data_IF_962822866968
#
_entry.id   IF_962822866968
#
_cell.length_a   1.000
_cell.length_b   1.000
_cell.length_c   1.000
_cell.angle_alpha   90.00
_cell.angle_beta   90.00
_cell.angle_gamma   90.00
#
_symmetry.space_group_name_H-M   'P 1'
#
loop_
_entity.id
_entity.type
_entity.pdbx_description
1 polymer ?
#
# COMPACT_ATOMS: atom_id res chain seq x y z
N UNK A 1 -0.41 26.68 -14.03
CA UNK A 1 0.25 25.48 -13.12
C UNK A 1 1.58 25.65 -12.02
N UNK A 2 1.15 25.43 -11.26
CA UNK A 2 1.77 25.63 -10.22
C UNK A 2 3.16 24.74 -10.05
N UNK A 3 4.46 25.53 -10.23
CA UNK A 3 5.46 24.65 -10.70
C UNK A 3 5.77 23.93 -9.41
N UNK A 4 6.27 22.57 -9.86
CA UNK A 4 6.94 21.46 -8.61
C UNK A 4 7.79 21.97 -7.48
N UNK A 5 7.33 22.14 -6.51
CA UNK A 5 8.55 23.06 -5.45
C UNK A 5 9.49 21.61 -4.70
N UNK A 6 10.73 21.12 -5.27
CA UNK A 6 11.29 19.94 -5.18
C UNK A 6 12.01 20.01 -3.41
N UNK A 7 11.51 21.15 -3.34
CA UNK A 7 12.14 20.52 -1.58
C UNK A 7 10.67 20.25 -0.67
N UNK A 8 9.33 20.08 -1.19
CA UNK A 8 8.43 20.33 -0.35
C UNK A 8 8.29 18.39 -0.35
N UNK A 9 7.64 18.18 0.74
CA UNK A 9 7.79 16.57 1.33
C UNK A 9 6.09 16.72 1.06
N UNK A 10 5.76 15.41 -0.15
CA UNK A 10 4.21 15.02 -0.72
C UNK A 10 3.48 14.88 0.80
N UNK A 11 4.39 14.10 2.06
CA UNK A 11 3.55 13.67 2.82
C UNK A 11 3.31 14.97 3.89
N UNK A 12 3.95 15.27 4.37
CA UNK A 12 3.69 16.45 5.32
C UNK A 12 3.36 17.81 4.78
N UNK A 13 3.93 18.24 3.84
CA UNK A 13 3.79 19.71 2.95
C UNK A 13 4.45 20.40 3.46
N UNK A 14 5.42 20.16 4.12
CA UNK A 14 6.27 21.05 4.87
C UNK A 14 7.88 20.98 3.61
N UNK A 15 8.20 22.29 3.81
CA UNK A 15 9.46 22.86 2.76
C UNK A 15 10.67 22.09 3.69
N UNK A 16 11.91 21.79 3.06
CA UNK A 16 12.97 21.03 3.90
C UNK A 16 14.09 21.12 3.23
N UNK A 17 15.16 21.33 3.54
CA UNK A 17 16.44 21.64 3.07
C UNK A 17 17.10 20.95 2.51
N UNK A 18 16.59 19.40 2.97
CA UNK A 18 17.10 18.14 2.20
C UNK A 18 16.31 17.01 2.19
N UNK A 19 15.78 17.16 0.83
CA UNK A 19 14.84 15.90 0.23
C UNK A 19 15.18 14.59 -0.60
N UNK A 20 14.80 13.52 0.05
CA UNK A 20 14.72 12.45 -0.55
C UNK A 20 13.90 11.74 -1.30
N UNK A 21 13.97 10.71 -2.57
CA UNK A 21 13.10 10.20 -2.84
C UNK A 21 12.43 9.00 -2.32
N UNK A 22 10.70 9.13 -1.98
CA UNK A 22 9.83 8.10 -1.48
C UNK A 22 9.65 7.17 -3.13
N UNK A 23 9.62 6.24 -2.58
CA UNK A 23 9.14 4.95 -4.04
C UNK A 23 7.51 4.75 -3.62
N UNK A 24 6.99 4.81 -4.36
CA UNK A 24 5.23 4.59 -4.62
C UNK A 24 4.66 3.49 -3.71
N UNK A 25 5.53 2.47 -4.24
CA UNK A 25 5.74 1.11 -4.14
C UNK A 25 6.98 0.35 -3.64
N UNK A 26 7.12 0.25 -2.51
CA UNK A 26 9.17 -0.27 -1.89
C UNK A 26 9.12 -1.44 -2.84
N UNK A 27 10.49 -1.14 -3.56
CA UNK A 27 11.54 -2.07 -4.10
C UNK A 27 10.80 -3.54 -3.58
N UNK A 28 10.52 -3.68 -2.99
CA UNK A 28 10.52 -5.10 -2.04
C UNK A 28 9.26 -5.75 -2.36
N UNK A 29 8.37 -5.04 -2.81
CA UNK A 29 6.99 -5.43 -3.08
C UNK A 29 6.70 -5.44 -4.52
N UNK A 30 7.48 -5.49 -5.46
CA UNK A 30 7.87 -5.53 -6.82
C UNK A 30 8.10 -7.23 -6.76
N UNK A 31 6.82 -8.19 -7.48
CA UNK A 31 7.29 -9.07 -7.56
C UNK A 31 8.83 -9.79 -8.64
N UNK A 32 9.39 -10.81 -8.45
CA UNK A 32 10.50 -11.60 -9.49
C UNK A 32 10.28 -11.14 -10.81
N UNK A 33 8.83 -11.86 -11.23
CA UNK A 33 8.62 -11.62 -12.72
C UNK A 33 8.82 -10.32 -13.38
N UNK A 34 8.66 -9.01 -12.49
CA UNK A 34 9.09 -7.62 -12.53
C UNK A 34 10.19 -7.21 -13.72
N UNK A 35 10.04 -6.12 -15.09
CA UNK A 35 10.91 -6.45 -15.89
C UNK A 35 11.99 -5.40 -14.95
N UNK A 36 13.38 -6.02 -15.08
CA UNK A 36 14.64 -5.27 -14.88
C UNK A 36 14.15 -3.49 -15.17
N UNK A 37 13.94 -2.95 -16.64
CA UNK A 37 13.61 -1.95 -16.67
C UNK A 37 12.17 -1.17 -16.65
N UNK A 38 11.46 -1.43 -15.37
CA UNK A 38 10.51 -1.06 -15.11
C UNK A 38 10.87 0.20 -14.49
N UNK A 39 10.09 1.62 -14.70
CA UNK A 39 10.63 2.59 -14.50
C UNK A 39 9.80 2.64 -12.67
N UNK A 40 10.38 2.77 -11.88
CA UNK A 40 9.73 2.54 -10.16
C UNK A 40 9.22 4.24 -10.20
N UNK A 41 7.64 4.48 -9.64
CA UNK A 41 7.53 5.80 -9.70
C UNK A 41 8.21 6.02 -8.46
N UNK A 42 8.60 7.23 -8.34
CA UNK A 42 9.32 7.92 -6.88
C UNK A 42 8.87 9.66 -6.97
N UNK A 43 8.72 10.26 -5.69
CA UNK A 43 8.28 11.48 -5.46
C UNK A 43 9.02 11.88 -3.75
N UNK A 44 9.24 13.26 -4.10
CA UNK A 44 9.92 13.79 -2.79
C UNK A 44 9.53 13.74 -1.60
N UNK A 45 9.85 13.10 -0.21
CA UNK A 45 9.76 13.26 0.63
C UNK A 45 10.74 13.31 1.42
N UNK A 46 10.88 14.47 3.01
CA UNK A 46 11.42 14.66 4.13
C UNK A 46 12.49 13.09 4.25
N UNK A 47 13.59 12.97 5.40
CA UNK A 47 14.32 11.59 5.65
C UNK A 47 13.01 11.60 7.31
N UNK A 48 12.17 12.15 7.37
CA UNK A 48 11.29 12.15 9.08
C UNK A 48 10.17 10.65 8.49
N UNK A 49 9.71 11.39 7.21
CA UNK A 49 8.29 10.86 6.64
C UNK A 49 8.74 9.41 6.16
N UNK A 50 9.82 9.70 5.23
CA UNK A 50 10.45 8.14 4.18
C UNK A 50 10.32 7.21 5.59
N UNK A 51 11.82 7.51 6.48
CA UNK A 51 12.19 6.60 7.40
C UNK A 51 10.33 6.12 8.50
N UNK A 52 9.37 6.65 8.55
CA UNK A 52 8.52 6.48 8.93
C UNK A 52 7.42 5.40 8.49
N UNK A 53 7.38 6.08 6.77
CA UNK A 53 6.71 4.71 5.93
C UNK A 53 7.35 3.47 5.63
N UNK A 54 8.49 4.24 5.52
CA UNK A 54 9.70 2.73 4.73
C UNK A 54 9.58 1.58 6.46
N UNK A 55 9.27 2.02 7.45
CA UNK A 55 9.02 0.97 8.37
C UNK A 55 7.72 0.50 8.76
N UNK A 56 6.77 1.36 8.18
CA UNK A 56 5.30 0.81 8.27
C UNK A 56 5.30 -0.27 6.88
N UNK A 57 5.66 0.24 5.87
CA UNK A 57 5.69 -0.75 4.60
C UNK A 57 6.41 -2.20 4.68
N UNK A 58 7.57 -1.87 5.52
CA UNK A 58 8.22 -3.23 5.61
C UNK A 58 7.68 -4.50 6.50
N UNK A 59 6.48 -3.58 7.53
CA UNK A 59 5.86 -4.86 8.43
C UNK A 59 4.33 -4.93 8.08
N UNK A 60 3.93 -4.42 7.27
CA UNK A 60 2.57 -4.65 6.21
C UNK A 60 2.49 -5.52 5.15
N UNK A 61 4.25 -5.39 4.25
CA UNK A 61 4.22 -6.20 3.42
C UNK A 61 4.72 -7.28 3.91
N UNK A 62 5.12 -7.61 5.39
CA UNK A 62 5.81 -8.84 5.72
C UNK A 62 4.09 -9.70 6.16
N UNK A 63 2.99 -8.94 6.58
CA UNK A 63 1.57 -9.16 6.49
C UNK A 63 0.92 -9.65 5.50
N UNK A 64 0.92 -9.00 4.56
CA UNK A 64 0.66 -9.40 3.47
C UNK A 64 1.09 -10.28 2.19
N UNK A 65 2.07 -10.29 2.63
CA UNK A 65 2.87 -11.55 1.94
C UNK A 65 2.57 -13.20 2.84
N UNK A 66 2.38 -12.70 3.73
CA UNK A 66 2.24 -14.46 4.32
C UNK A 66 0.41 -14.99 4.12
N UNK A 67 -0.11 -13.89 3.14
CA UNK A 67 -1.76 -13.98 2.91
C UNK A 67 -1.77 -14.16 1.24
N UNK A 68 -0.46 -14.01 0.39
CA UNK A 68 -0.44 -14.35 -1.17
C UNK A 68 -0.70 -16.07 -1.30
N UNK A 69 -1.54 -16.11 -2.38
CA UNK A 69 -0.88 -17.45 -3.14
C UNK A 69 0.68 -17.45 -3.59
N UNK A 70 1.05 -18.57 -3.25
CA UNK A 70 2.43 -18.79 -3.15
C UNK A 70 3.11 -18.88 -5.04
N UNK A 71 1.97 -19.54 -5.65
CA UNK A 71 2.12 -19.89 -7.02
C UNK A 71 1.62 -18.90 -7.73
N UNK A 72 0.87 -17.86 -6.93
CA UNK A 72 0.74 -16.66 -8.02
C UNK A 72 1.69 -15.63 -9.12
N UNK A 73 1.99 -15.85 -10.15
CA UNK A 73 3.30 -14.63 -10.99
C UNK A 73 3.11 -13.33 -10.57
N UNK A 74 2.02 -12.56 -10.07
CA UNK A 74 1.99 -11.72 -9.49
C UNK A 74 2.18 -11.52 -8.34
N UNK A 75 2.70 -12.66 -7.81
CA UNK A 75 3.15 -12.51 -6.46
C UNK A 75 4.72 -13.55 -6.20
N UNK A 76 5.02 -13.33 -7.38
CA UNK A 76 6.12 -14.33 -7.49
C UNK A 76 7.52 -13.97 -6.64
N UNK A 77 8.07 -14.62 -5.35
CA UNK A 77 8.95 -14.67 -4.96
C UNK A 77 8.27 -13.43 -3.91
N UNK A 78 7.71 -13.01 -3.56
CA UNK A 78 7.30 -12.13 -2.65
C UNK A 78 7.24 -12.74 -1.37
N UNK A 79 6.64 -14.19 -0.74
CA UNK A 79 6.44 -14.65 0.34
C UNK A 79 8.03 -15.14 0.94
N UNK A 80 9.11 -15.61 -0.02
CA UNK A 80 10.18 -16.13 0.10
C UNK A 80 10.78 -14.86 0.63
N UNK A 81 11.20 -13.93 -0.20
CA UNK A 81 11.77 -12.40 0.47
C UNK A 81 11.56 -12.01 1.83
N UNK A 82 9.85 -12.08 2.02
CA UNK A 82 9.00 -12.04 3.13
C UNK A 82 10.20 -12.50 4.49
N UNK A 83 9.85 -13.80 4.22
CA UNK A 83 10.30 -14.91 5.04
C UNK A 83 12.09 -14.74 5.34
N UNK A 84 12.79 -14.44 4.27
CA UNK A 84 14.36 -14.35 4.34
C UNK A 84 14.31 -13.02 5.20
N UNK A 85 13.81 -11.75 5.20
CA UNK A 85 13.67 -10.34 6.45
C UNK A 85 13.62 -11.06 7.21
N UNK A 86 12.99 -12.14 8.01
CA UNK A 86 12.68 -12.28 9.16
C UNK A 86 13.84 -12.96 10.26
N UNK A 87 14.69 -13.70 9.07
CA UNK A 87 15.16 -15.14 9.56
C UNK A 87 16.32 -14.47 10.09
N UNK A 88 16.48 -15.13 11.07
CA UNK A 88 17.93 -14.49 12.15
C UNK A 88 19.68 -14.89 11.02
N UNK A 89 19.05 -16.48 10.48
CA UNK A 89 20.33 -17.28 9.75
C UNK A 89 20.55 -17.03 8.68
N UNK A 90 20.01 -15.66 8.17
CA UNK A 90 20.50 -14.89 7.00
C UNK A 90 20.99 -13.67 6.89
N UNK A 91 21.27 -13.26 8.46
CA UNK A 91 21.80 -12.12 8.81
C UNK A 91 23.17 -11.33 8.75
N UNK A 92 22.74 -10.65 8.39
CA UNK A 92 24.37 -9.64 7.57
C UNK A 92 25.80 -9.67 8.85
N UNK A 93 24.84 -9.87 10.15
CA UNK A 93 25.50 -9.17 11.59
C UNK A 93 25.25 -9.68 12.61
N UNK A 94 25.79 -9.74 13.72
CA UNK A 94 24.44 -10.28 15.20
C UNK A 94 23.52 -8.56 15.09
N UNK A 95 23.87 -7.71 14.67
CA UNK A 95 23.05 -6.94 15.38
C UNK A 95 21.56 -6.94 14.19
N UNK A 96 21.82 -7.27 12.72
CA UNK A 96 20.55 -7.09 12.10
C UNK A 96 19.92 -8.52 12.60
N UNK A 97 20.11 -9.75 12.83
CA UNK A 97 20.02 -10.90 13.74
C UNK A 97 19.17 -10.48 14.52
N UNK A 98 19.92 -9.91 15.87
CA UNK A 98 18.55 -9.27 16.72
C UNK A 98 17.43 -8.61 16.05
N UNK A 99 17.63 -7.56 15.07
CA UNK A 99 16.15 -7.06 14.53
C UNK A 99 15.32 -8.22 13.99
N UNK A 100 16.10 -8.73 12.77
CA UNK A 100 15.09 -10.12 12.37
C UNK A 100 14.55 -10.87 13.06
N UNK A 101 15.03 -11.07 14.04
CA UNK A 101 14.89 -12.08 15.54
C UNK A 101 13.54 -11.27 16.31
N UNK A 102 13.59 -10.35 15.97
CA UNK A 102 12.29 -8.87 17.04
C UNK A 102 11.58 -9.13 15.89
N UNK A 103 11.43 -8.74 14.92
CA UNK A 103 10.78 -8.41 13.73
C UNK A 103 9.67 -9.90 13.32
N UNK A 104 10.76 -11.28 13.78
CA UNK A 104 10.24 -12.52 13.44
C UNK A 104 8.92 -12.83 14.97
N UNK A 105 9.38 -12.07 16.05
CA UNK A 105 8.55 -12.40 17.20
C UNK A 105 7.22 -11.63 17.02
N UNK A 106 7.05 -9.99 16.41
CA UNK A 106 6.17 -9.58 16.01
C UNK A 106 5.20 -9.95 15.14
N UNK A 107 5.79 -10.34 14.08
CA UNK A 107 4.96 -11.58 13.04
C UNK A 107 3.96 -12.33 13.86
N UNK A 108 4.81 -13.17 14.57
CA UNK A 108 4.31 -14.61 14.93
C UNK A 108 2.94 -13.84 16.30
N UNK A 109 3.50 -13.14 17.18
CA UNK A 109 2.36 -12.15 17.73
C UNK A 109 1.33 -12.32 17.43
N UNK A 110 1.28 -11.65 15.50
CA UNK A 110 -0.13 -11.70 15.31
C UNK A 110 -0.98 -12.56 14.43
N UNK A 111 -0.42 -14.06 14.41
CA UNK A 111 -1.17 -15.48 14.34
C UNK A 111 -1.78 -15.58 15.18
N UNK A 112 -3.07 -16.07 14.36
CA UNK A 112 -4.44 -16.57 15.33
C UNK A 112 -5.00 -17.76 15.23
N UNK A 113 -5.65 -18.45 15.84
CA UNK A 113 -6.52 -19.54 15.19
C UNK A 113 -7.64 -18.56 14.23
N UNK A 114 -7.90 -18.92 13.54
CA UNK A 114 -9.00 -18.48 12.87
C UNK A 114 -10.41 -19.35 12.97
N UNK A 115 -11.35 -18.24 13.99
CA UNK A 115 -12.13 -18.14 14.74
C UNK A 115 -13.17 -18.47 13.42
N UNK A 116 -14.38 -19.18 13.71
CA UNK A 116 -15.12 -19.20 12.15
C UNK A 116 -16.13 -18.21 12.09
N UNK A 117 -16.43 -17.03 13.40
CA UNK A 117 -17.47 -15.78 13.64
C UNK A 117 -16.29 -14.83 12.58
N UNK A 118 -14.87 -15.08 12.78
CA UNK A 118 -14.00 -13.78 12.38
C UNK A 118 -14.35 -13.94 10.68
N UNK A 119 -15.35 -14.32 9.96
CA UNK A 119 -15.72 -15.03 8.42
C UNK A 119 -16.74 -13.53 8.10
N UNK A 120 -17.20 -13.52 9.70
CA UNK A 120 -18.06 -11.99 9.24
C UNK A 120 -17.71 -10.18 9.29
N UNK A 121 -15.88 -10.14 9.58
CA UNK A 121 -15.42 -9.55 10.14
C UNK A 121 -15.42 -8.70 8.70
N UNK A 122 -15.23 -6.72 8.75
CA UNK A 122 -15.37 -5.95 7.89
C UNK A 122 -14.25 -5.77 6.90
N UNK A 123 -13.06 -6.84 7.39
CA UNK A 123 -11.79 -7.26 6.50
C UNK A 123 -12.38 -7.79 5.17
N UNK A 124 -11.91 -7.31 3.54
CA UNK A 124 -12.35 -8.20 2.91
C UNK A 124 -11.95 -9.87 3.04
N UNK A 125 -12.62 -10.99 3.25
CA UNK A 125 -12.23 -12.46 3.46
C UNK A 125 -10.86 -12.85 2.11
N UNK A 126 -9.74 -12.54 2.31
CA UNK A 126 -8.72 -12.64 1.50
C UNK A 126 -8.70 -14.29 1.08
N UNK A 127 -9.81 -15.43 2.12
CA UNK A 127 -9.89 -16.32 1.76
C UNK A 127 -11.24 -16.55 1.69
N UNK A 128 -11.88 -17.46 0.94
CA UNK A 128 -13.17 -18.04 0.45
C UNK A 128 -12.99 -19.29 0.59
N UNK A 129 -12.30 -20.44 0.65
CA UNK A 129 -11.81 -21.76 0.54
C UNK A 129 -10.90 -22.15 2.06
N UNK A 130 -11.34 -21.82 3.53
CA UNK A 130 -10.94 -21.92 4.48
C UNK A 130 -10.86 -23.56 4.82
N UNK A 131 -10.27 -24.69 4.80
CA UNK A 131 -10.44 -25.80 5.96
C UNK A 131 -10.53 -25.12 7.47
N UNK A 132 -11.62 -25.77 7.67
CA UNK A 132 -11.82 -25.71 9.28
C UNK A 132 -10.05 -26.08 10.06
N UNK A 133 -9.78 -24.64 10.59
CA UNK A 133 -8.68 -24.61 11.58
C UNK A 133 -7.37 -24.08 10.67
N UNK A 134 -7.93 -23.47 10.16
CA UNK A 134 -7.15 -22.74 9.81
C UNK A 134 -6.61 -21.40 10.39
N UNK A 135 -5.11 -20.26 10.22
CA UNK A 135 -4.29 -19.53 10.81
C UNK A 135 -5.08 -18.13 10.41
N UNK A 136 -5.37 -17.32 10.99
CA UNK A 136 -5.39 -15.98 10.51
C UNK A 136 -4.36 -14.89 10.73
N UNK A 137 -4.49 -14.04 10.09
CA UNK A 137 -2.97 -13.07 10.82
C UNK A 137 -4.04 -11.54 11.05
N UNK A 138 -3.66 -11.18 12.49
CA UNK A 138 -3.95 -9.73 12.47
C UNK A 138 -3.83 -8.59 12.03
N UNK A 139 -4.02 -8.14 10.61
CA UNK A 139 -3.21 -6.56 10.17
C UNK A 139 -4.06 -5.67 10.17
N UNK A 140 -2.85 -5.15 11.15
CA UNK A 140 -3.58 -3.63 11.95
C UNK A 140 -4.51 -2.63 10.81
N UNK A 141 -5.90 -2.09 11.08
CA UNK A 141 -6.04 -1.09 10.12
C UNK A 141 -5.41 0.15 9.99
N UNK A 142 -4.81 0.88 10.65
CA UNK A 142 -3.63 1.92 11.01
C UNK A 142 -2.71 2.10 10.10
N UNK A 143 -1.91 0.83 9.66
CA UNK A 143 -0.93 0.61 8.90
C UNK A 143 -1.55 0.45 7.47
N UNK A 144 -2.72 0.12 7.34
CA UNK A 144 -3.37 -0.20 6.16
C UNK A 144 -3.94 0.95 5.60
N UNK A 145 -4.33 1.98 6.15
CA UNK A 145 -4.63 3.35 6.30
C UNK A 145 -3.77 4.58 5.93
N UNK A 146 -2.60 3.82 6.42
CA UNK A 146 -0.97 4.94 6.09
C UNK A 146 -0.57 4.78 4.86
N UNK A 147 -0.95 3.54 4.40
CA UNK A 147 -0.04 2.72 3.08
C UNK A 147 -0.85 3.43 2.44
N UNK A 148 -2.29 3.40 2.14
CA UNK A 148 -3.08 3.99 1.14
C UNK A 148 -2.74 5.82 1.03
N UNK A 149 -2.99 6.03 2.24
CA UNK A 149 -3.10 7.47 2.06
C UNK A 149 -1.78 7.95 1.05
N UNK A 150 -0.56 7.22 1.77
CA UNK A 150 0.77 7.18 1.34
C UNK A 150 0.52 7.08 -1.03
N UNK A 151 0.34 6.09 -1.26
CA UNK A 151 -0.40 5.47 -2.42
C UNK A 151 -1.11 6.75 -3.10
N UNK A 152 -2.31 7.46 -2.42
CA UNK A 152 -3.21 8.41 -3.19
C UNK A 152 -2.44 9.75 -3.11
N UNK A 153 -1.20 10.42 -1.93
CA UNK A 153 -0.84 11.23 -2.02
C UNK A 153 0.50 11.27 -3.34
N UNK A 154 1.12 10.22 -3.41
CA UNK A 154 2.19 9.68 -4.43
C UNK A 154 1.23 9.99 -5.86
N UNK A 155 0.41 9.34 -5.77
CA UNK A 155 -0.13 9.08 -7.00
C UNK A 155 -1.11 10.53 -7.41
N UNK A 156 -1.32 11.27 -7.06
CA UNK A 156 -1.97 12.75 -7.12
C UNK A 156 -0.44 13.32 -7.69
N UNK A 157 0.21 13.38 -6.95
CA UNK A 157 1.77 14.69 -6.91
C UNK A 157 2.50 13.65 -8.39
N UNK A 158 2.27 12.47 -8.88
CA UNK A 158 2.56 11.84 -9.95
C UNK A 158 1.97 12.06 -11.20
N UNK A 159 0.72 11.81 -11.09
CA UNK A 159 0.08 11.81 -12.05
C UNK A 159 -0.71 13.64 -12.52
N UNK A 160 -0.97 14.53 -11.93
CA UNK A 160 -1.69 15.80 -11.68
C UNK A 160 -0.61 17.12 -11.28
N UNK A 161 0.75 16.25 -10.42
CA UNK A 161 1.78 17.53 -10.65
C UNK A 161 1.42 18.11 -9.58
N UNK A 162 0.06 18.25 -8.51
CA UNK A 162 -0.13 18.88 -7.45
C UNK A 162 0.01 18.41 -5.97
N UNK A 163 -0.10 18.79 -4.89
CA UNK A 163 0.11 18.33 -3.50
C UNK A 163 -1.97 17.84 -2.87
N UNK A 164 -2.03 17.27 -2.28
CA UNK A 164 -3.20 17.03 -1.31
C UNK A 164 -2.78 17.97 -0.03
N UNK A 165 -3.56 19.22 -0.60
CA UNK A 165 -3.51 19.93 0.84
C UNK A 165 -4.53 20.34 1.93
N UNK A 166 -4.27 20.82 3.18
CA UNK A 166 -4.98 20.71 3.92
C UNK A 166 -6.74 20.91 3.82
N UNK A 167 -6.70 21.38 3.02
CA UNK A 167 -8.57 21.82 2.83
C UNK A 167 -8.65 20.67 2.14
N UNK A 168 -8.29 19.33 1.89
CA UNK A 168 -8.54 18.12 1.32
C UNK A 168 -8.41 17.15 2.29
N UNK A 169 -9.67 15.94 2.31
CA UNK A 169 -8.96 14.99 3.04
C UNK A 169 -9.10 13.62 2.20
N UNK A 170 -8.25 12.85 2.68
CA UNK A 170 -8.10 11.59 2.25
C UNK A 170 -8.82 10.91 2.87
N UNK A 171 -9.49 9.63 2.47
CA UNK A 171 -10.47 8.76 2.90
C UNK A 171 -9.78 7.72 2.69
N UNK A 172 -9.74 6.21 3.21
CA UNK A 172 -9.64 5.04 3.22
C UNK A 172 -10.88 3.86 3.52
N UNK A 173 -10.95 3.24 2.27
CA UNK A 173 -12.17 2.03 2.95
C UNK A 173 -12.00 1.11 2.37
N UNK A 174 -11.78 -0.37 3.50
CA UNK A 174 -11.72 -1.31 3.53
C UNK A 174 -13.03 -1.71 3.43
N UNK A 175 -13.56 -2.04 2.41
CA UNK A 175 -14.51 -2.69 1.38
C UNK A 175 -14.53 -4.02 1.39
N UNK A 176 -15.67 -4.62 1.11
CA UNK A 176 -15.88 -6.32 1.12
C UNK A 176 -16.08 -6.23 -0.65
N UNK A 177 -16.01 -7.51 -0.97
CA UNK A 177 -15.79 -7.31 -2.38
C UNK A 177 -17.13 -6.83 -3.29
N UNK A 178 -17.88 -7.37 -2.31
CA UNK A 178 -19.24 -6.37 -3.01
C UNK A 178 -19.58 -5.32 -3.10
N UNK A 179 -19.05 -4.29 -2.09
CA UNK A 179 -19.31 -3.32 -1.77
C UNK A 179 -18.11 -2.25 -2.12
N UNK A 180 -16.78 -3.18 -2.85
CA UNK A 180 -15.93 -2.31 -3.55
C UNK A 180 -16.22 -2.70 -5.26
N UNK A 181 -17.03 -3.50 -5.21
CA UNK A 181 -17.76 -3.64 -6.76
C UNK A 181 -18.19 -2.39 -7.90
N UNK A 182 -18.91 -1.70 -6.86
CA UNK A 182 -19.69 -0.70 -7.71
C UNK A 182 -18.43 0.74 -7.89
N UNK A 183 -17.74 1.08 -6.82
CA UNK A 183 -16.79 1.41 -7.20
C UNK A 183 -15.64 1.22 -7.94
N UNK A 184 -15.11 0.51 -8.43
CA UNK A 184 -14.69 -0.51 -9.30
C UNK A 184 -14.68 -0.38 -10.70
N UNK A 185 -15.91 -0.40 -10.74
CA UNK A 185 -16.35 -0.46 -11.89
C UNK A 185 -16.75 1.25 -12.59
N UNK A 186 -16.96 2.03 -11.38
CA UNK A 186 -16.91 3.78 -11.71
C UNK A 186 -15.46 4.41 -12.33
N UNK A 187 -14.46 3.58 -11.49
CA UNK A 187 -12.99 3.68 -12.18
C UNK A 187 -12.76 3.08 -13.20
N UNK A 188 -12.92 1.75 -13.73
CA UNK A 188 -12.86 1.47 -15.14
C UNK A 188 -13.47 2.04 -16.15
N UNK A 189 -14.55 2.59 -15.36
CA UNK A 189 -15.66 3.29 -16.52
C UNK A 189 -14.54 4.84 -17.01
N UNK A 190 -15.17 5.41 -16.05
CA UNK A 190 -14.39 6.76 -16.15
C UNK A 190 -12.92 7.23 -15.82
N UNK A 191 -11.76 5.83 -15.11
CA UNK A 191 -10.77 6.73 -15.04
C UNK A 191 -9.71 6.04 -15.80
N UNK A 192 -8.63 6.24 -15.59
CA UNK A 192 -7.16 5.85 -15.72
C UNK A 192 -6.56 4.96 -15.13
N UNK A 193 -6.47 4.22 -16.21
CA UNK A 193 -5.28 2.63 -15.54
C UNK A 193 -3.91 2.90 -15.28
N UNK A 194 -3.22 2.94 -14.36
CA UNK A 194 -1.28 2.41 -14.33
C UNK A 194 -0.95 1.56 -13.43
N UNK A 195 -0.75 0.61 -15.02
CA UNK A 195 -0.12 -0.71 -14.72
C UNK A 195 1.51 -0.61 -14.24
N UNK A 196 1.76 -0.69 -12.90
CA UNK A 196 3.51 -0.09 -12.07
C UNK A 196 3.61 -1.46 -11.96
N UNK A 197 3.56 -2.53 -13.12
CA UNK A 197 4.30 -4.30 -12.85
C UNK A 197 2.90 -5.14 -12.48
N UNK A 198 3.98 -6.51 -12.56
CA UNK A 198 3.07 -7.56 -12.51
C UNK A 198 2.13 -7.77 -11.00
N UNK A 199 1.00 -7.48 -11.08
CA UNK A 199 -0.01 -7.67 -9.89
C UNK A 199 -0.27 -6.56 -9.09
N UNK A 200 0.62 -5.39 -9.77
CA UNK A 200 0.41 -3.91 -9.35
C UNK A 200 -0.30 -3.01 -10.09
N UNK A 201 -1.56 -2.96 -9.95
CA UNK A 201 -2.59 -1.45 -10.43
C UNK A 201 -2.66 -0.47 -9.68
N UNK A 202 -3.17 0.45 -10.13
CA UNK A 202 -3.77 1.93 -9.76
C UNK A 202 -4.73 2.19 -10.74
N UNK A 203 -6.46 2.57 -10.64
CA UNK A 203 -7.27 3.08 -11.26
C UNK A 203 -7.24 4.59 -10.16
N UNK A 204 -7.81 5.03 -11.17
CA UNK A 204 -7.95 6.92 -10.72
C UNK A 204 -8.99 7.43 -11.60
N UNK A 205 -10.03 7.75 -10.84
CA UNK A 205 -11.25 8.27 -11.35
C UNK A 205 -10.95 9.91 -11.09
N UNK A 206 -11.25 11.24 -12.05
CA UNK A 206 -11.05 12.44 -11.23
C UNK A 206 -12.83 13.24 -11.49
N UNK A 207 -13.38 13.64 -10.13
CA UNK A 207 -14.64 14.01 -10.85
C UNK A 207 -14.07 15.18 -12.08
N UNK A 208 -15.59 15.16 -12.53
CA UNK A 208 -15.64 16.14 -13.48
C UNK A 208 -16.30 17.79 -13.61
N UNK A 209 -16.88 17.57 -12.59
CA UNK A 209 -16.98 18.99 -11.68
C UNK A 209 -16.53 19.65 -10.60
N UNK A 210 -15.79 18.63 -9.99
CA UNK A 210 -14.72 18.98 -8.75
C UNK A 210 -13.51 18.34 -9.14
N UNK A 211 -12.59 19.01 -9.88
CA UNK A 211 -11.61 17.97 -10.29
C UNK A 211 -10.23 17.73 -8.71
N UNK A 212 -10.64 18.55 -7.95
CA UNK A 212 -10.42 18.08 -6.49
C UNK A 212 -10.25 16.96 -6.16
N UNK A 213 -11.65 16.32 -6.20
CA UNK A 213 -11.75 14.58 -5.98
C UNK A 213 -11.58 13.95 -7.07
N UNK A 214 -11.45 12.79 -5.88
CA UNK A 214 -10.89 11.82 -6.51
C UNK A 214 -11.02 10.49 -6.18
N UNK A 215 -11.29 9.32 -7.05
CA UNK A 215 -11.20 8.02 -6.26
C UNK A 215 -10.10 7.51 -6.67
N UNK A 216 -10.38 5.71 -5.93
CA UNK A 216 -8.73 5.44 -6.15
C UNK A 216 -9.22 3.89 -5.88
N UNK A 217 -9.00 2.88 -6.76
CA UNK A 217 -8.54 1.34 -6.36
C UNK A 217 -6.94 1.13 -6.77
N UNK A 218 -6.66 0.68 -5.98
CA UNK A 218 -5.03 -0.23 -5.20
C UNK A 218 -5.32 -1.40 -5.74
N UNK A 219 -5.21 -2.60 -6.57
CA UNK A 219 -4.69 -3.88 -6.81
C UNK A 219 -3.25 -3.88 -6.50
N UNK A 220 -3.37 -5.09 -5.61
CA UNK A 220 -1.40 -5.50 -5.68
C UNK A 220 -1.63 -7.11 -5.41
N UNK A 221 -0.58 -7.27 -6.08
CA UNK A 221 -0.43 -8.87 -6.42
C UNK A 221 -1.57 -9.73 -6.76
N UNK A 222 -2.52 -9.05 -7.58
CA UNK A 222 -3.57 -9.56 -8.05
C UNK A 222 -4.96 -9.99 -7.19
N UNK A 223 -4.92 -9.73 -5.48
CA UNK A 223 -5.09 -10.25 -4.16
C UNK A 223 -5.50 -9.61 -3.67
N UNK A 224 -5.04 -8.13 -3.52
CA UNK A 224 -5.07 -7.51 -2.50
C UNK A 224 -5.73 -5.96 -3.38
N UNK A 225 -7.21 -5.86 -3.06
CA UNK A 225 -7.73 -4.44 -3.24
C UNK A 225 -8.21 -3.50 -2.33
N UNK A 226 -7.49 -1.96 -2.29
CA UNK A 226 -8.24 -1.10 -1.27
C UNK A 226 -8.23 0.07 -2.02
N UNK A 227 -9.58 0.67 -1.57
CA UNK A 227 -10.05 1.60 -1.80
C UNK A 227 -9.32 3.26 -1.35
N UNK A 228 -9.24 4.29 -1.92
CA UNK A 228 -9.16 5.57 -1.55
C UNK A 228 -9.77 6.20 -1.80
N UNK A 229 -10.47 7.77 -1.48
CA UNK A 229 -10.87 8.97 -2.17
C UNK A 229 -9.75 10.31 -1.71
N UNK A 230 -10.27 11.10 -2.56
CA UNK A 230 -9.51 12.63 -2.35
C UNK A 230 -11.14 13.74 -2.27
N UNK A 231 -11.09 14.10 -0.94
CA UNK A 231 -12.50 14.77 -1.12
C UNK A 231 -11.80 16.48 -0.64
N UNK A 232 -12.27 17.14 -1.68
CA UNK A 232 -12.00 18.94 -1.38
C UNK A 232 -13.12 19.30 -0.08
N UNK A 233 -12.82 19.73 0.61
CA UNK A 233 -14.08 20.16 2.26
C UNK A 233 -14.87 21.56 1.78
N UNK A 234 -13.88 21.41 0.81
CA UNK A 234 -14.73 23.17 0.12
C UNK A 234 -13.94 24.34 1.53
N UNK A 235 -13.92 25.91 0.91
CA UNK A 235 -13.64 26.81 1.82
C UNK A 235 -15.17 27.16 2.73
N UNK A 236 -15.28 26.84 3.24
CA UNK A 236 -16.24 27.47 4.31
C UNK A 236 -16.62 29.12 4.34
#
# INVERSE_FOLDING_TARGET
MARRNPDRCVHCLQQVDAITEDHLFPRSWYPATTPLNLAKWKFPACGPCNKKYGKMEEELRLLLAACVDPKSDAAAGIWARALDSIDPDKARDPVDALKRKSARRRFLARVREADPSMANSSLPEIYSDRPKGGLALVVPAKEIHMFIEKLVRGTIYLTEQRYIEDNQEITVSLLKPEHGEPILRLVEEFGELHDRGPGIRIRKAVAQDATANALFVFDIWDQFRFHGAVIDRGIE
#
